data_IF_841322196358
#
_entry.id   IF_841322196358
#
_cell.length_a   1.000
_cell.length_b   1.000
_cell.length_c   1.000
_cell.angle_alpha   90.00
_cell.angle_beta   90.00
_cell.angle_gamma   90.00
#
_symmetry.space_group_name_H-M   'P 1'
#
loop_
_entity.id
_entity.type
_entity.pdbx_description
1 polymer ?
#
# COMPACT_ATOMS: atom_id res chain seq x y z
N UNK A 1 14.95 6.50 46.65
CA UNK A 1 15.75 5.11 46.94
C UNK A 1 15.56 4.72 44.99
N UNK A 2 16.90 4.36 45.00
CA UNK A 2 17.64 3.10 44.30
C UNK A 2 16.97 3.40 42.62
N UNK A 3 18.07 3.02 41.84
CA UNK A 3 18.25 3.09 40.42
C UNK A 3 17.34 1.46 39.99
N UNK A 4 16.93 1.37 37.90
CA UNK A 4 17.58 0.75 37.32
C UNK A 4 16.72 0.77 36.26
N UNK A 5 17.56 1.21 35.22
CA UNK A 5 17.17 1.06 33.68
C UNK A 5 17.22 -0.31 33.21
N UNK A 6 16.23 -0.55 32.73
CA UNK A 6 15.92 -1.68 30.98
C UNK A 6 15.68 -1.12 30.14
N UNK A 7 15.84 -1.87 29.46
CA UNK A 7 16.08 -1.71 28.06
C UNK A 7 15.21 -2.12 27.13
N UNK A 8 14.82 -2.35 25.42
CA UNK A 8 14.00 -2.98 25.08
C UNK A 8 14.71 -4.14 24.49
N UNK A 9 14.46 -5.84 24.51
CA UNK A 9 14.83 -6.88 23.94
C UNK A 9 13.91 -6.99 22.43
N UNK A 10 14.79 -6.84 21.29
CA UNK A 10 14.60 -7.18 20.09
C UNK A 10 14.62 -8.74 19.61
N UNK A 11 13.68 -9.22 19.30
CA UNK A 11 13.11 -10.79 19.35
C UNK A 11 13.16 -10.02 17.38
N UNK A 12 14.72 -10.75 16.75
CA UNK A 12 15.16 -10.49 15.16
C UNK A 12 14.46 -12.38 15.22
N UNK A 13 13.58 -12.48 14.07
CA UNK A 13 12.98 -13.71 13.32
C UNK A 13 13.26 -13.64 11.87
N UNK A 14 14.73 -14.04 11.30
CA UNK A 14 14.77 -14.03 10.30
C UNK A 14 15.40 -15.47 10.06
N UNK A 15 14.31 -16.65 9.60
CA UNK A 15 14.16 -18.18 9.21
C UNK A 15 14.25 -18.18 7.80
N UNK A 16 14.90 -17.73 7.23
CA UNK A 16 15.11 -17.62 5.29
C UNK A 16 15.98 -19.00 4.79
N UNK A 17 15.00 -20.07 4.94
CA UNK A 17 14.77 -21.39 4.22
C UNK A 17 15.32 -20.89 2.68
N UNK A 18 16.41 -21.65 1.78
CA UNK A 18 16.45 -21.66 0.85
C UNK A 18 16.12 -22.64 0.16
N UNK A 19 15.44 -23.60 0.12
CA UNK A 19 15.40 -25.16 -0.76
C UNK A 19 15.40 -25.19 -2.22
N UNK A 20 16.93 -25.19 -2.64
CA UNK A 20 17.40 -25.87 -3.91
C UNK A 20 16.28 -26.74 -4.88
N UNK A 21 17.13 -26.45 -5.62
CA UNK A 21 16.79 -27.40 -7.12
C UNK A 21 16.59 -28.78 -7.41
N UNK A 22 15.83 -29.34 -7.57
CA UNK A 22 16.11 -31.07 -7.87
C UNK A 22 16.47 -31.26 -9.35
N UNK A 23 17.80 -31.52 -9.48
CA UNK A 23 18.50 -31.91 -10.73
C UNK A 23 18.00 -33.33 -11.41
N UNK A 24 17.83 -33.72 -12.54
CA UNK A 24 17.49 -34.59 -13.44
C UNK A 24 18.24 -35.99 -13.28
N UNK A 25 17.15 -37.00 -13.72
CA UNK A 25 17.67 -38.23 -14.17
C UNK A 25 16.61 -39.23 -14.22
N UNK A 26 16.29 -40.10 -14.82
CA UNK A 26 16.54 -40.59 -16.68
C UNK A 26 15.60 -41.82 -16.94
N UNK A 27 15.20 -41.93 -18.30
CA UNK A 27 14.53 -43.38 -18.99
C UNK A 27 13.79 -44.19 -18.40
N UNK A 28 12.43 -44.26 -18.96
CA UNK A 28 12.23 -45.29 -19.64
C UNK A 28 11.67 -45.15 -20.92
N UNK A 29 11.48 -46.63 -21.45
CA UNK A 29 11.44 -46.21 -23.13
C UNK A 29 10.10 -46.91 -23.48
N UNK A 30 9.74 -47.04 -24.87
CA UNK A 30 8.92 -47.40 -25.91
C UNK A 30 7.51 -46.89 -26.08
N UNK A 31 7.10 -46.28 -26.78
CA UNK A 31 5.71 -46.45 -27.79
C UNK A 31 5.62 -45.70 -29.11
N UNK A 32 5.41 -46.00 -30.23
CA UNK A 32 4.65 -45.68 -31.02
C UNK A 32 4.92 -43.95 -31.63
N UNK A 33 5.45 -43.68 -32.28
CA UNK A 33 6.09 -42.42 -32.96
C UNK A 33 4.81 -42.03 -34.01
N UNK A 34 3.57 -42.05 -33.86
CA UNK A 34 3.07 -41.74 -34.90
C UNK A 34 2.96 -39.89 -35.46
N UNK A 35 3.33 -39.67 -36.58
CA UNK A 35 3.68 -37.94 -37.22
C UNK A 35 2.49 -37.04 -36.50
N UNK A 36 2.30 -36.76 -35.14
CA UNK A 36 2.18 -35.68 -34.40
C UNK A 36 1.88 -34.79 -35.27
N UNK A 37 0.80 -33.90 -36.04
CA UNK A 37 0.33 -32.94 -36.55
C UNK A 37 1.30 -31.75 -35.39
N UNK A 38 2.43 -30.94 -35.63
CA UNK A 38 2.52 -30.21 -34.64
C UNK A 38 1.33 -29.33 -34.74
N UNK A 39 0.23 -29.53 -33.67
CA UNK A 39 -0.47 -28.16 -33.26
C UNK A 39 0.73 -26.99 -32.61
N UNK A 40 0.98 -26.32 -33.73
CA UNK A 40 1.86 -25.09 -32.99
C UNK A 40 0.99 -24.40 -31.91
N UNK A 41 1.79 -25.01 -30.68
CA UNK A 41 1.26 -24.24 -29.73
C UNK A 41 1.47 -22.82 -29.67
N UNK A 42 1.08 -21.79 -30.40
CA UNK A 42 1.05 -20.69 -30.39
C UNK A 42 1.01 -20.41 -28.73
N UNK A 43 1.76 -20.18 -28.60
CA UNK A 43 2.13 -19.19 -26.95
C UNK A 43 1.10 -18.04 -27.18
N UNK A 44 0.06 -18.68 -26.27
CA UNK A 44 -1.08 -17.49 -25.86
C UNK A 44 -0.07 -16.46 -25.95
N UNK A 45 0.15 -15.07 -25.89
CA UNK A 45 0.78 -14.30 -25.73
C UNK A 45 -0.13 -14.04 -24.40
N UNK A 46 1.29 -14.20 -23.31
CA UNK A 46 0.56 -13.35 -21.88
C UNK A 46 0.19 -12.53 -22.02
N UNK A 47 -1.13 -12.52 -21.80
CA UNK A 47 -1.97 -11.32 -21.39
C UNK A 47 -1.75 -11.10 -19.81
N UNK A 48 -0.52 -10.31 -19.87
CA UNK A 48 -0.12 -9.51 -18.32
C UNK A 48 -1.43 -9.16 -18.39
N UNK A 49 -2.52 -9.22 -17.45
CA UNK A 49 -3.72 -8.86 -17.29
C UNK A 49 -3.49 -7.97 -15.80
N UNK A 50 -2.70 -7.33 -16.35
CA UNK A 50 -2.24 -6.23 -15.26
C UNK A 50 -0.98 -4.77 -15.99
N UNK A 51 -2.45 -4.14 -16.09
CA UNK A 51 -1.69 -2.40 -16.52
C UNK A 51 -2.46 -1.19 -17.44
N UNK A 52 -3.68 -1.93 -17.52
CA UNK A 52 -4.72 -1.47 -18.77
C UNK A 52 -6.10 -0.93 -17.97
N UNK A 53 -6.12 -1.20 -16.15
CA UNK A 53 -7.17 -0.79 -15.92
C UNK A 53 -7.44 0.61 -14.83
N UNK A 54 -6.43 1.21 -15.14
CA UNK A 54 -5.84 2.61 -14.44
C UNK A 54 -5.14 3.74 -15.50
N UNK A 55 -5.98 4.72 -16.05
CA UNK A 55 -5.36 5.70 -17.21
C UNK A 55 -4.33 6.54 -15.91
N UNK A 56 -3.67 6.71 -16.67
CA UNK A 56 -2.29 7.59 -16.26
C UNK A 56 -2.93 8.51 -15.44
N UNK A 57 -2.81 8.79 -13.96
CA UNK A 57 -3.44 9.86 -13.20
C UNK A 57 -2.51 11.13 -13.67
N UNK A 58 -2.84 12.20 -14.14
CA UNK A 58 -2.30 13.63 -13.97
C UNK A 58 -2.33 14.28 -12.32
N UNK A 59 -1.33 14.25 -11.83
CA UNK A 59 -1.36 15.43 -10.50
C UNK A 59 -1.11 16.98 -10.82
N UNK A 60 -1.49 17.25 -10.04
CA UNK A 60 -1.24 19.08 -10.01
C UNK A 60 -2.74 19.29 -10.20
N UNK A 61 -3.20 21.04 -9.93
CA UNK A 61 -4.18 21.32 -10.54
C UNK A 61 -5.29 21.65 -9.24
N UNK A 62 -4.78 21.84 -8.09
CA UNK A 62 -5.01 22.06 -6.77
C UNK A 62 -6.28 22.89 -6.93
N UNK A 63 -7.28 22.93 -6.26
CA UNK A 63 -8.09 24.16 -6.42
C UNK A 63 -8.07 25.29 -5.35
N UNK A 64 -8.12 26.35 -5.22
CA UNK A 64 -7.43 27.17 -3.88
C UNK A 64 -8.95 26.32 -2.65
N UNK A 65 -9.88 25.73 -3.54
CA UNK A 65 -11.12 24.99 -2.19
C UNK A 65 -10.50 23.94 -2.10
N UNK A 66 -9.49 22.85 -2.68
CA UNK A 66 -9.02 21.40 -1.97
C UNK A 66 -7.79 22.07 -1.49
N UNK A 67 -7.30 23.23 -0.87
CA UNK A 67 -6.01 23.74 0.11
C UNK A 67 -6.62 23.20 1.47
N UNK A 68 -6.03 22.35 2.32
CA UNK A 68 -6.11 22.05 3.38
C UNK A 68 -5.40 23.35 4.63
N UNK A 69 -5.07 24.02 4.16
CA UNK A 69 -4.07 25.13 4.42
C UNK A 69 -4.21 26.48 3.68
N UNK A 70 -5.45 27.61 4.61
CA UNK A 70 -5.84 28.37 3.64
C UNK A 70 -4.92 29.80 4.17
N UNK A 71 -4.63 29.93 5.33
CA UNK A 71 -3.79 30.65 5.78
C UNK A 71 -2.37 30.16 6.41
N UNK A 72 -1.39 29.73 4.89
CA UNK A 72 -0.60 29.57 4.89
C UNK A 72 0.87 30.50 5.17
N UNK A 73 0.09 31.73 4.21
CA UNK A 73 1.03 33.17 4.18
C UNK A 73 0.87 34.35 5.48
N UNK A 74 -0.22 33.75 6.39
CA UNK A 74 -0.53 34.71 7.23
C UNK A 74 -1.16 36.39 7.34
N UNK A 75 -2.07 36.01 5.86
CA UNK A 75 -2.84 37.49 5.69
C UNK A 75 -4.16 37.48 6.82
N UNK A 76 -4.25 36.33 7.64
CA UNK A 76 -5.35 36.09 8.89
C UNK A 76 -4.27 35.96 10.00
N UNK A 77 -4.26 36.52 11.09
CA UNK A 77 -3.94 36.63 12.08
C UNK A 77 -4.50 35.09 12.80
N UNK A 78 -3.19 34.76 13.49
CA UNK A 78 -3.22 33.14 13.91
C UNK A 78 -4.10 32.82 14.84
N UNK A 79 -4.98 34.04 15.56
CA UNK A 79 -5.89 34.09 16.56
C UNK A 79 -6.78 32.64 16.66
N UNK A 80 -7.26 32.59 17.87
CA UNK A 80 -8.45 31.26 17.93
C UNK A 80 -9.55 31.85 17.10
N UNK A 81 -9.78 32.82 17.27
CA UNK A 81 -11.31 33.41 16.60
C UNK A 81 -10.77 33.43 15.59
N UNK A 82 -10.20 33.29 14.32
CA UNK A 82 -9.60 33.55 13.31
C UNK A 82 -9.81 31.83 12.65
N UNK A 83 -9.17 31.13 13.22
CA UNK A 83 -9.11 29.64 13.29
C UNK A 83 -10.04 28.78 13.43
N UNK A 84 -11.35 29.38 14.25
CA UNK A 84 -12.35 28.72 14.40
C UNK A 84 -13.38 29.40 13.47
N UNK A 85 -12.88 30.62 12.39
CA UNK A 85 -13.86 31.18 11.14
C UNK A 85 -13.51 30.23 10.20
N UNK A 86 -12.30 29.61 9.58
CA UNK A 86 -11.82 29.08 8.60
C UNK A 86 -11.77 27.17 9.18
N UNK A 87 -12.60 27.11 9.88
CA UNK A 87 -12.89 25.57 10.25
C UNK A 87 -12.03 24.88 10.81
N UNK A 88 -10.92 24.82 11.10
CA UNK A 88 -9.21 24.36 11.77
C UNK A 88 -10.15 23.38 13.27
N UNK A 89 -10.85 24.32 13.88
CA UNK A 89 -12.05 23.59 14.99
C UNK A 89 -13.18 22.66 14.88
N UNK A 90 -13.30 22.78 13.35
CA UNK A 90 -14.92 22.38 13.14
C UNK A 90 -15.13 21.05 13.43
N UNK A 91 -15.96 20.67 14.44
CA UNK A 91 -16.67 19.24 14.87
C UNK A 91 -15.31 18.28 15.73
N UNK A 92 -14.65 19.00 15.79
CA UNK A 92 -13.51 17.82 16.87
C UNK A 92 -13.95 17.51 17.91
N UNK A 93 -15.12 17.75 18.60
CA UNK A 93 -15.65 16.93 19.44
C UNK A 93 -16.21 15.79 19.32
N UNK A 94 -17.16 15.88 17.81
CA UNK A 94 -17.24 14.95 17.30
C UNK A 94 -16.22 13.53 17.00
N UNK A 95 -15.24 14.19 16.51
CA UNK A 95 -14.32 13.55 15.92
C UNK A 95 -13.39 12.52 17.01
N UNK A 96 -13.49 13.36 18.02
CA UNK A 96 -13.25 12.58 19.20
C UNK A 96 -13.84 11.57 19.99
N UNK A 97 -14.91 12.25 19.81
CA UNK A 97 -16.30 10.92 20.34
C UNK A 97 -16.18 9.63 19.71
N UNK A 98 -15.93 10.06 18.54
CA UNK A 98 -15.62 8.80 18.04
C UNK A 98 -14.68 7.78 18.09
N UNK A 99 -14.01 7.93 18.65
CA UNK A 99 -12.87 7.44 19.17
C UNK A 99 -11.54 6.90 18.44
N UNK A 100 -10.50 6.48 18.81
CA UNK A 100 -9.18 6.62 18.30
C UNK A 100 -9.36 5.60 17.45
N UNK A 101 -10.11 4.19 17.42
CA UNK A 101 -10.31 3.49 16.07
C UNK A 101 -10.99 3.94 15.11
N UNK A 102 -11.22 4.57 15.16
CA UNK A 102 -11.98 5.75 14.01
C UNK A 102 -10.96 6.62 13.47
N UNK A 103 -10.57 7.34 13.88
CA UNK A 103 -9.13 7.96 13.25
C UNK A 103 -8.45 7.28 12.77
N UNK A 104 -7.86 6.03 12.92
CA UNK A 104 -6.87 4.92 12.42
C UNK A 104 -7.59 4.35 11.42
N UNK A 105 -8.69 3.86 11.77
CA UNK A 105 -9.06 2.81 10.37
C UNK A 105 -9.65 3.96 9.15
N UNK A 106 -9.42 3.13 8.36
CA UNK A 106 -9.65 3.44 6.93
C UNK A 106 -10.00 1.77 6.37
N UNK A 107 -11.45 2.31 6.39
CA UNK A 107 -12.64 0.99 5.44
C UNK A 107 -11.92 0.73 4.45
N UNK A 108 -11.77 -0.81 3.91
CA UNK A 108 -11.75 -0.88 2.52
C UNK A 108 -10.34 -1.25 2.23
N UNK A 109 -9.67 -1.26 3.12
CA UNK A 109 -8.14 -1.55 3.00
C UNK A 109 -7.67 -2.67 3.36
#
# INVERSE_FOLDING_TARGET
MISRAAAPSTHSFSHITPRTLHTASTVSSHAAREPRRQRQQQRGLATVQDAAASPPRTYGGLKDQDRIFQNLYGHHGADLKTAMKYGDWYRTKDIVLKGHDWVWTVPGV
#
